data_IF_795185092482
#
_entry.id   IF_795185092482
#
_cell.length_a   1.000
_cell.length_b   1.000
_cell.length_c   1.000
_cell.angle_alpha   90.00
_cell.angle_beta   90.00
_cell.angle_gamma   90.00
#
_symmetry.space_group_name_H-M   'P 1'
#
loop_
_entity.id
_entity.type
_entity.pdbx_description
1 polymer ?
#
# COMPACT_ATOMS: atom_id res chain seq x y z
N UNK A 1 12.42 11.72 -6.97
CA UNK A 1 11.83 10.30 -7.04
C UNK A 1 10.58 10.86 -5.92
N UNK A 2 9.43 10.31 -5.43
CA UNK A 2 8.64 10.70 -4.51
C UNK A 2 8.53 9.12 -4.31
N UNK A 3 9.18 8.24 -3.79
CA UNK A 3 8.93 6.67 -3.22
C UNK A 3 7.25 6.88 -2.67
N UNK A 4 6.50 6.11 -3.31
CA UNK A 4 4.92 5.99 -2.57
C UNK A 4 5.20 4.75 -1.16
N UNK A 5 6.19 3.81 -1.32
CA UNK A 5 6.09 3.07 0.31
C UNK A 5 7.47 3.06 0.18
N UNK A 6 8.59 2.80 1.31
CA UNK A 6 9.09 1.88 2.19
C UNK A 6 9.26 0.98 2.61
N UNK A 7 10.15 0.40 2.69
CA UNK A 7 10.43 -1.09 3.70
C UNK A 7 11.66 -1.02 4.39
N UNK A 8 11.48 -1.38 5.95
CA UNK A 8 12.47 -1.28 6.76
C UNK A 8 12.34 -2.92 7.04
N UNK A 9 14.16 -3.41 6.81
CA UNK A 9 14.33 -4.93 6.54
C UNK A 9 14.89 -4.65 8.02
N UNK A 10 14.58 -5.92 8.70
CA UNK A 10 14.96 -6.37 9.80
C UNK A 10 14.38 -5.65 11.14
N UNK A 11 12.87 -4.82 10.78
CA UNK A 11 12.20 -4.45 11.74
C UNK A 11 11.52 -5.68 12.13
N UNK A 12 10.78 -5.56 13.86
CA UNK A 12 9.89 -6.58 14.42
C UNK A 12 8.84 -6.57 13.53
N UNK A 13 8.29 -5.51 13.25
CA UNK A 13 6.83 -5.33 12.35
C UNK A 13 7.03 -6.16 11.15
N UNK A 14 5.97 -6.70 10.49
CA UNK A 14 6.00 -7.74 9.36
C UNK A 14 5.55 -6.71 8.04
N UNK A 15 6.45 -7.03 6.97
CA UNK A 15 6.56 -5.93 5.25
C UNK A 15 5.05 -5.80 5.56
N UNK A 16 4.05 -6.06 5.43
CA UNK A 16 2.78 -5.59 5.56
C UNK A 16 2.17 -4.67 6.27
N UNK A 17 2.30 -4.74 7.74
CA UNK A 17 1.85 -4.00 8.62
C UNK A 17 3.00 -2.61 8.24
N UNK A 18 4.13 -2.55 7.90
CA UNK A 18 4.59 -1.51 7.50
C UNK A 18 3.97 -0.76 6.32
N UNK A 19 3.83 -1.63 5.47
CA UNK A 19 2.55 -1.07 4.27
C UNK A 19 1.44 -0.31 4.42
N UNK A 20 0.60 -0.89 5.23
CA UNK A 20 -0.34 -0.49 5.91
C UNK A 20 -0.30 0.80 6.78
N UNK A 21 0.83 0.60 7.87
CA UNK A 21 1.00 1.99 8.88
C UNK A 21 1.19 2.91 7.64
N UNK A 22 2.15 3.27 6.59
CA UNK A 22 2.24 4.18 5.76
C UNK A 22 1.49 4.59 5.00
N UNK A 23 0.42 3.78 4.47
CA UNK A 23 -0.62 4.27 4.05
C UNK A 23 -1.56 5.11 4.33
N UNK A 24 -1.75 4.61 5.41
CA UNK A 24 -2.98 5.27 6.71
C UNK A 24 -2.52 6.86 7.55
N UNK A 25 -0.74 6.57 7.46
CA UNK A 25 0.22 7.82 7.87
C UNK A 25 -0.21 9.01 6.65
N UNK A 26 -0.37 8.48 5.07
CA UNK A 26 -0.16 8.83 4.34
C UNK A 26 -1.47 9.79 4.03
N UNK A 27 -2.29 9.26 3.98
CA UNK A 27 -4.05 9.78 4.09
C UNK A 27 -4.06 10.58 4.86
N UNK A 28 -3.81 10.83 6.07
CA UNK A 28 -4.02 11.29 7.06
C UNK A 28 -3.04 12.61 7.19
N UNK A 29 -2.50 12.26 6.41
CA UNK A 29 -1.40 13.71 6.83
C UNK A 29 -1.97 14.53 5.13
N UNK A 30 -3.34 14.06 4.52
CA UNK A 30 -3.54 14.93 2.87
C UNK A 30 -2.65 14.88 2.21
N UNK A 31 -1.74 13.79 2.45
CA UNK A 31 -0.70 13.40 1.10
C UNK A 31 -1.51 12.69 0.35
N UNK A 32 -2.12 11.95 0.42
CA UNK A 32 -3.05 11.07 -0.49
C UNK A 32 -4.36 11.98 -0.65
N UNK A 33 -4.64 12.19 -1.71
CA UNK A 33 -6.07 12.59 -1.41
C UNK A 33 -7.18 11.49 -2.02
N UNK A 34 -8.39 11.95 -1.46
CA UNK A 34 -9.53 11.08 -1.68
C UNK A 34 -9.35 10.49 -3.66
N UNK A 35 -9.88 9.19 -4.53
CA UNK A 35 -9.22 9.16 -5.35
C UNK A 35 -8.17 9.39 -5.77
N UNK A 36 -7.13 9.63 -5.21
CA UNK A 36 -5.79 9.09 -5.88
C UNK A 36 -5.62 7.83 -5.92
N UNK A 37 -5.47 7.35 -7.33
CA UNK A 37 -4.52 6.40 -7.67
C UNK A 37 -3.37 5.50 -7.20
N UNK A 38 -3.58 4.09 -6.52
CA UNK A 38 -2.97 3.91 -5.89
C UNK A 38 -1.69 2.69 -7.03
N UNK A 39 -0.69 2.57 -6.93
CA UNK A 39 -0.13 1.13 -7.70
C UNK A 39 -0.53 0.22 -7.73
N UNK A 40 -0.77 -0.86 -8.79
CA UNK A 40 -0.97 -2.30 -8.70
C UNK A 40 -0.22 -2.87 -7.95
N UNK A 41 -0.52 -3.79 -7.18
CA UNK A 41 -0.52 -4.97 -6.31
C UNK A 41 1.07 -5.08 -6.92
N UNK A 42 1.18 -6.14 -8.44
CA UNK A 42 2.50 -6.04 -8.90
C UNK A 42 3.93 -5.33 -8.88
N UNK A 43 2.70 -3.86 -9.52
CA UNK A 43 4.21 -2.64 -9.32
C UNK A 43 4.86 -2.45 -8.18
N UNK A 44 4.07 -1.94 -7.09
CA UNK A 44 4.93 -1.89 -5.25
C UNK A 44 5.33 -3.27 -5.06
N UNK A 45 5.00 -4.34 -5.73
CA UNK A 45 5.87 -5.62 -5.42
C UNK A 45 7.57 -5.44 -6.18
N UNK A 46 7.14 -5.50 -7.38
CA UNK A 46 8.08 -4.99 -8.03
C UNK A 46 9.41 -4.22 -7.65
N UNK A 47 8.65 -3.00 -7.30
CA UNK A 47 9.56 -1.74 -7.26
C UNK A 47 10.08 -1.50 -5.84
N UNK A 48 9.34 -2.89 -4.37
CA UNK A 48 9.88 -3.08 -3.62
C UNK A 48 10.54 -4.22 -3.35
N UNK A 49 10.86 -4.68 -4.18
CA UNK A 49 11.42 -6.83 -4.45
C UNK A 49 10.81 -7.61 -3.05
N UNK A 50 9.57 -7.72 -3.27
CA UNK A 50 8.69 -8.06 -1.85
C UNK A 50 8.02 -8.69 -3.05
N UNK A 51 7.51 -9.97 -2.20
CA UNK A 51 6.41 -11.48 -2.34
C UNK A 51 5.28 -10.69 -2.82
N UNK A 52 4.20 -10.68 -3.76
CA UNK A 52 2.94 -9.49 -4.30
C UNK A 52 2.03 -10.25 -3.24
N UNK A 53 1.91 -11.46 -2.78
CA UNK A 53 1.26 -11.50 -1.60
C UNK A 53 1.18 -10.64 -0.27
N UNK A 54 2.18 -10.27 0.01
CA UNK A 54 2.67 -9.66 0.75
C UNK A 54 1.78 -8.11 0.93
N UNK A 55 1.67 -7.51 -0.04
CA UNK A 55 1.35 -6.48 -0.72
C UNK A 55 -0.23 -6.36 -0.83
N UNK A 56 -1.24 -7.61 -1.82
CA UNK A 56 -2.53 -8.00 -1.42
C UNK A 56 -2.91 -7.80 -0.18
N UNK A 57 -1.90 -8.79 0.67
CA UNK A 57 -2.75 -8.31 2.45
C UNK A 57 -2.59 -7.03 2.67
N UNK A 58 -1.87 -6.55 2.73
CA UNK A 58 -1.77 -4.99 2.92
C UNK A 58 -3.20 -4.28 2.68
N UNK A 59 -3.00 -4.41 0.85
CA UNK A 59 -4.19 -3.35 0.30
C UNK A 59 -5.53 -4.04 0.52
N UNK A 60 -6.06 -5.36 0.53
CA UNK A 60 -7.01 -6.12 1.66
C UNK A 60 -7.29 -5.52 3.03
N UNK A 61 -6.30 -5.05 4.10
CA UNK A 61 -6.67 -4.91 5.08
C UNK A 61 -6.87 -2.88 4.91
N UNK A 62 -6.40 -2.57 4.43
CA UNK A 62 -6.34 -1.14 3.97
C UNK A 62 -8.01 -0.81 3.37
N UNK A 63 -8.42 -2.21 2.23
CA UNK A 63 -9.86 -2.20 1.84
C UNK A 63 -10.86 -2.13 2.98
N UNK A 64 -10.93 -3.28 3.91
CA UNK A 64 -11.46 -3.47 4.99
C UNK A 64 -11.40 -2.80 6.09
N UNK A 65 -10.54 -1.62 6.18
CA UNK A 65 -10.42 -0.60 6.93
C UNK A 65 -10.81 0.91 6.43
N UNK A 66 -11.43 0.84 5.04
CA UNK A 66 -11.98 1.58 4.24
C UNK A 66 -11.25 3.21 4.09
N UNK A 67 -10.31 2.46 3.94
CA UNK A 67 -8.90 3.48 3.60
C UNK A 67 -8.88 3.66 2.30
N UNK A 68 -9.07 2.43 1.23
CA UNK A 68 -8.73 2.60 0.24
C UNK A 68 -9.92 1.71 -0.92
N UNK A 69 -9.97 1.73 -1.55
CA UNK A 69 -11.11 1.24 -2.79
C UNK A 69 -10.38 0.45 -3.64
N UNK A 70 -10.92 -1.05 -4.08
CA UNK A 70 -10.68 -1.49 -5.54
C UNK A 70 -11.26 -0.84 -6.40
N UNK A 71 -11.20 -0.48 -7.32
CA UNK A 71 -11.86 -0.01 -8.80
C UNK A 71 -11.19 -1.10 -9.16
N UNK A 72 -12.35 -2.11 -9.78
CA UNK A 72 -12.40 -2.74 -11.35
C UNK A 72 -12.38 -1.80 -12.05
N UNK A 73 -11.42 -2.03 -12.86
CA UNK A 73 -11.39 -1.77 -14.52
C UNK A 73 -12.42 -2.01 -15.43
N UNK A 74 -13.31 -2.42 -15.60
CA UNK A 74 -14.45 -2.64 -16.42
C UNK A 74 -13.63 -2.05 -17.69
N UNK A 75 -13.53 -3.32 -18.44
CA UNK A 75 -13.21 -3.60 -19.74
C UNK A 75 -14.04 -3.09 -20.45
#
# INVERSE_FOLDING_TARGET
MQVMFSIVVGSTKPIFRQLIDQARRRVLAGAWPPGQELPSVRNVARTLAIHPMTVSKAYQQLETAGVIERRRATV
#
